data_IF_728120249357
#
_entry.id   IF_728120249357
#
_cell.length_a   1.000
_cell.length_b   1.000
_cell.length_c   1.000
_cell.angle_alpha   90.00
_cell.angle_beta   90.00
_cell.angle_gamma   90.00
#
_symmetry.space_group_name_H-M   'P 1'
#
loop_
_entity.id
_entity.type
_entity.pdbx_description
1 polymer ?
#
# COMPACT_ATOMS: atom_id res chain seq x y z
N UNK A 1 -58.84 22.08 -18.41
CA UNK A 1 -58.05 22.89 -18.21
C UNK A 1 -57.69 22.95 -17.05
N UNK A 2 -56.91 22.46 -15.81
CA UNK A 2 -56.57 22.17 -14.47
C UNK A 2 -55.44 23.45 -14.23
N UNK A 3 -56.87 24.44 -13.37
CA UNK A 3 -55.45 25.32 -12.69
C UNK A 3 -54.48 24.97 -11.92
N UNK A 4 -53.04 25.07 -12.21
CA UNK A 4 -52.04 25.35 -11.89
C UNK A 4 -52.11 25.73 -10.35
N UNK A 5 -51.97 25.77 -9.15
CA UNK A 5 -52.02 26.87 -7.91
C UNK A 5 -50.59 27.20 -7.73
N UNK A 6 -49.66 28.69 -7.94
CA UNK A 6 -48.87 29.13 -7.85
C UNK A 6 -48.11 28.51 -6.32
N UNK A 7 -47.33 27.61 -6.57
CA UNK A 7 -46.46 27.25 -5.13
C UNK A 7 -46.09 28.19 -4.16
N UNK A 8 -46.19 28.28 -3.11
CA UNK A 8 -45.70 29.12 -2.29
C UNK A 8 -44.61 29.40 -1.75
N UNK A 9 -43.57 29.30 -2.06
CA UNK A 9 -41.80 29.04 -2.07
C UNK A 9 -41.71 29.82 -0.29
N UNK A 10 -41.68 28.65 0.19
CA UNK A 10 -41.55 29.13 2.28
C UNK A 10 -39.58 28.71 2.01
N UNK A 11 -38.86 29.71 2.52
CA UNK A 11 -37.55 29.16 3.16
C UNK A 11 -37.41 27.90 3.76
N UNK A 12 -36.76 27.15 3.44
CA UNK A 12 -36.78 25.84 4.16
C UNK A 12 -35.79 26.67 5.17
N UNK A 13 -35.85 27.06 6.64
CA UNK A 13 -35.11 27.15 7.50
C UNK A 13 -34.33 26.24 8.42
N UNK A 14 -32.89 25.63 8.42
CA UNK A 14 -32.68 24.50 9.04
C UNK A 14 -32.19 24.93 10.62
N UNK A 15 -32.43 25.79 11.03
CA UNK A 15 -31.69 26.43 12.52
C UNK A 15 -30.69 25.14 13.33
N UNK A 16 -31.66 23.59 13.20
CA UNK A 16 -30.37 22.66 14.00
C UNK A 16 -29.61 22.49 13.15
N UNK A 17 -29.25 22.37 11.80
CA UNK A 17 -28.08 22.14 10.84
C UNK A 17 -26.74 23.48 11.55
N UNK A 18 -27.44 24.67 11.84
CA UNK A 18 -26.21 25.76 11.76
C UNK A 18 -26.26 25.96 13.75
N UNK A 19 -27.18 25.28 14.55
CA UNK A 19 -26.45 24.72 15.61
C UNK A 19 -25.56 23.43 16.36
N UNK A 20 -25.81 22.67 15.34
CA UNK A 20 -25.15 21.66 15.04
C UNK A 20 -23.68 21.61 14.07
N UNK A 21 -23.39 22.60 13.63
CA UNK A 21 -22.45 23.15 12.88
C UNK A 21 -21.45 24.15 13.82
N UNK A 22 -22.41 24.92 14.52
CA UNK A 22 -21.47 25.80 15.33
C UNK A 22 -20.95 25.14 17.12
N UNK A 23 -21.69 23.84 17.09
CA UNK A 23 -20.80 22.83 18.26
C UNK A 23 -19.79 21.84 17.72
N UNK A 24 -20.20 21.48 16.65
CA UNK A 24 -19.19 20.71 15.24
C UNK A 24 -17.99 21.53 15.64
N UNK A 25 -17.94 22.68 14.89
CA UNK A 25 -17.03 23.54 15.30
C UNK A 25 -16.41 24.06 16.57
N UNK A 26 -16.93 23.91 17.17
CA UNK A 26 -16.59 23.87 19.25
C UNK A 26 -15.59 23.17 19.29
N UNK A 27 -16.36 22.04 19.19
CA UNK A 27 -15.57 21.00 19.46
C UNK A 27 -13.92 20.73 18.50
N UNK A 28 -14.35 21.06 17.65
CA UNK A 28 -13.08 21.10 16.50
C UNK A 28 -11.79 22.04 17.33
N UNK A 29 -12.03 23.16 17.54
CA UNK A 29 -11.57 23.91 17.98
C UNK A 29 -10.85 23.36 19.44
N UNK A 30 -11.68 23.07 20.07
CA UNK A 30 -11.20 22.30 21.41
C UNK A 30 -9.86 21.24 21.47
N UNK A 31 -10.68 20.48 19.85
CA UNK A 31 -9.43 19.44 20.01
C UNK A 31 -8.00 19.95 18.77
N UNK A 32 -8.27 20.92 18.65
CA UNK A 32 -7.10 21.41 17.64
C UNK A 32 -5.91 22.11 19.03
N UNK A 33 -7.05 22.69 20.03
CA UNK A 33 -6.05 23.44 20.99
C UNK A 33 -5.86 22.28 21.76
N UNK A 34 -6.15 21.66 22.36
CA UNK A 34 -5.43 20.05 22.68
C UNK A 34 -4.65 19.59 22.43
N UNK A 35 -4.71 19.37 21.07
CA UNK A 35 -3.50 18.74 20.39
C UNK A 35 -2.34 19.62 20.03
N UNK A 36 -2.69 20.83 19.63
CA UNK A 36 -1.84 22.12 18.96
C UNK A 36 -0.67 22.80 20.28
N UNK A 37 -1.56 23.14 21.85
CA UNK A 37 -0.94 23.73 22.43
C UNK A 37 -0.91 23.14 23.87
N UNK A 38 -1.39 21.94 23.83
CA UNK A 38 -0.83 20.76 25.30
C UNK A 38 0.31 20.78 25.30
N UNK A 39 1.25 21.23 26.47
CA UNK A 39 2.80 20.76 26.21
C UNK A 39 2.59 19.27 26.06
N UNK A 40 2.06 18.34 27.24
CA UNK A 40 2.04 17.29 27.19
C UNK A 40 2.34 16.22 25.87
N UNK A 41 1.76 16.86 24.51
CA UNK A 41 2.47 16.26 23.65
C UNK A 41 4.02 16.26 23.27
N UNK A 42 4.28 17.21 23.57
CA UNK A 42 5.96 17.57 23.40
C UNK A 42 6.51 17.32 22.07
N UNK A 43 5.85 18.24 21.17
CA UNK A 43 5.77 18.48 19.63
C UNK A 43 7.74 18.37 19.38
N UNK A 44 8.37 19.03 20.30
CA UNK A 44 9.44 19.01 19.61
C UNK A 44 10.25 17.61 20.16
N UNK A 45 9.84 16.52 20.61
CA UNK A 45 10.34 15.62 21.39
C UNK A 45 9.67 14.52 19.83
N UNK A 46 8.45 14.74 19.61
CA UNK A 46 8.29 14.07 18.38
C UNK A 46 9.09 14.89 17.28
N UNK A 47 9.25 15.67 16.71
CA UNK A 47 9.85 16.20 15.67
C UNK A 47 11.15 16.03 15.26
N UNK A 48 11.92 15.55 16.54
CA UNK A 48 13.52 15.47 16.46
C UNK A 48 13.46 13.76 16.18
N UNK A 49 12.61 13.15 16.22
CA UNK A 49 12.37 11.90 16.20
C UNK A 49 11.73 11.19 14.89
N UNK A 50 10.58 12.08 14.36
CA UNK A 50 9.97 11.70 13.18
C UNK A 50 11.18 12.27 12.01
N UNK A 51 12.12 13.35 12.34
CA UNK A 51 12.78 14.07 11.52
C UNK A 51 14.19 13.18 11.50
N UNK A 52 14.33 12.33 12.46
CA UNK A 52 15.62 12.05 13.11
C UNK A 52 16.10 10.96 11.51
N UNK A 53 17.73 11.32 10.77
CA UNK A 53 18.35 11.19 9.83
C UNK A 53 18.34 9.50 9.68
N UNK A 54 17.99 8.68 10.85
CA UNK A 54 17.99 7.45 10.55
C UNK A 54 17.01 6.68 10.44
N UNK A 55 15.83 6.91 10.82
CA UNK A 55 14.16 7.22 10.90
C UNK A 55 13.99 7.56 9.50
N UNK A 56 14.37 8.67 8.64
CA UNK A 56 14.32 9.07 7.58
C UNK A 56 15.13 8.42 6.28
N UNK A 57 15.66 7.55 6.35
CA UNK A 57 16.81 6.72 6.09
C UNK A 57 16.24 5.57 5.87
N UNK A 58 15.89 5.28 6.96
CA UNK A 58 14.96 3.56 6.81
C UNK A 58 13.80 3.68 6.14
N UNK A 59 12.59 5.35 5.97
CA UNK A 59 11.89 5.63 5.49
C UNK A 59 12.13 5.49 4.07
N UNK A 60 13.70 6.03 3.49
CA UNK A 60 14.10 6.17 2.11
C UNK A 60 13.99 4.60 1.70
N UNK A 61 14.75 3.82 2.19
CA UNK A 61 15.18 2.90 1.92
C UNK A 61 13.71 1.67 2.01
N UNK A 62 12.82 1.77 2.74
CA UNK A 62 11.57 1.14 2.62
C UNK A 62 10.82 1.59 1.02
N UNK A 63 11.13 2.45 0.91
CA UNK A 63 10.10 3.63 -0.27
C UNK A 63 10.68 3.18 -1.66
N UNK A 64 12.02 2.89 -1.42
CA UNK A 64 13.39 2.69 -2.95
C UNK A 64 12.96 1.25 -3.60
N UNK A 65 12.79 0.63 -2.27
CA UNK A 65 12.53 -0.87 -2.14
C UNK A 65 10.86 -1.16 -2.71
N UNK A 66 10.27 -0.27 -2.30
CA UNK A 66 8.99 -0.49 -2.88
C UNK A 66 8.93 -0.44 -3.61
N UNK A 67 9.27 0.82 -4.30
CA UNK A 67 9.02 1.26 -6.06
C UNK A 67 9.93 0.18 -6.39
N UNK A 68 11.32 0.02 -6.14
CA UNK A 68 11.64 -1.10 -7.26
C UNK A 68 10.98 -2.27 -6.97
N UNK A 69 10.47 -3.00 -6.07
CA UNK A 69 10.08 -4.17 -5.81
C UNK A 69 8.13 -4.00 -7.11
N UNK A 70 7.89 -2.68 -6.62
CA UNK A 70 6.82 -2.85 -7.36
C UNK A 70 6.45 -2.67 -8.98
N UNK A 71 7.59 -2.30 -9.30
CA UNK A 71 8.05 -2.22 -11.17
C UNK A 71 8.55 -3.31 -11.12
N UNK A 72 8.97 -4.14 -10.56
CA UNK A 72 9.60 -5.61 -11.60
C UNK A 72 8.09 -6.17 -11.09
N UNK A 73 7.73 -6.54 -10.03
CA UNK A 73 6.52 -7.16 -10.41
C UNK A 73 5.24 -6.53 -10.97
N UNK A 74 5.20 -5.42 -11.58
CA UNK A 74 4.14 -5.40 -12.35
C UNK A 74 5.09 -5.61 -13.91
N UNK A 75 6.12 -5.45 -14.12
CA UNK A 75 7.02 -5.74 -15.11
C UNK A 75 6.63 -7.46 -15.30
N UNK A 76 6.90 -8.36 -14.59
CA UNK A 76 7.01 -9.60 -14.35
C UNK A 76 5.45 -10.90 -14.50
N UNK A 77 5.25 -9.83 -13.36
CA UNK A 77 3.37 -10.03 -13.57
C UNK A 77 2.46 -9.77 -15.13
N UNK A 78 3.24 -8.60 -15.10
CA UNK A 78 2.26 -8.00 -16.58
C UNK A 78 2.84 -9.75 -17.33
N UNK A 79 4.19 -9.82 -18.07
CA UNK A 79 4.26 -10.43 -18.50
C UNK A 79 3.28 -12.16 -18.25
N UNK A 80 3.47 -12.88 -16.90
CA UNK A 80 3.01 -14.06 -16.78
C UNK A 80 1.27 -13.68 -16.61
N UNK A 81 0.78 -12.78 -17.16
CA UNK A 81 -0.94 -11.96 -17.28
C UNK A 81 -0.99 -12.68 -18.89
N UNK A 82 0.22 -11.71 -19.23
CA UNK A 82 0.30 -12.12 -21.35
C UNK A 82 0.56 -13.31 -21.30
N UNK A 83 1.16 -14.34 -20.88
CA UNK A 83 1.18 -15.64 -20.91
C UNK A 83 0.43 -16.63 -20.42
N UNK A 84 -0.31 -16.37 -19.56
CA UNK A 84 -1.37 -16.65 -19.12
C UNK A 84 -2.61 -16.80 -20.24
N UNK A 85 -3.10 -15.25 -20.51
CA UNK A 85 -3.81 -15.15 -21.75
C UNK A 85 -3.80 -16.00 -23.31
N UNK A 86 -2.34 -16.05 -23.49
CA UNK A 86 -1.81 -17.28 -24.67
C UNK A 86 -2.43 -18.23 -25.02
N UNK A 87 -2.77 -18.77 -26.33
CA UNK A 87 -3.57 -19.79 -26.77
C UNK A 87 -2.38 -20.87 -26.80
N UNK A 88 -1.42 -20.70 -26.37
CA UNK A 88 -0.14 -22.22 -26.21
C UNK A 88 -0.70 -22.62 -24.54
N UNK A 89 -1.20 -23.86 -24.55
CA UNK A 89 -1.87 -25.12 -23.61
C UNK A 89 0.13 -24.69 -22.35
N UNK A 90 1.15 -24.66 -23.39
CA UNK A 90 2.38 -24.70 -22.48
C UNK A 90 2.38 -23.73 -21.75
N UNK A 91 2.38 -22.38 -22.34
CA UNK A 91 2.83 -20.98 -21.92
C UNK A 91 2.03 -20.73 -20.57
N UNK A 92 0.32 -20.71 -20.81
CA UNK A 92 -0.62 -20.87 -19.91
C UNK A 92 -0.68 -21.64 -19.05
N UNK A 93 -0.49 -22.83 -18.77
CA UNK A 93 -0.14 -24.11 -17.71
C UNK A 93 1.00 -23.41 -16.94
N UNK A 94 2.47 -23.41 -17.62
CA UNK A 94 3.62 -22.60 -16.32
C UNK A 94 3.23 -21.36 -15.68
N UNK A 95 2.60 -20.41 -16.79
CA UNK A 95 2.27 -19.46 -16.10
C UNK A 95 0.69 -19.62 -14.88
N UNK A 96 0.11 -20.16 -14.86
CA UNK A 96 -0.94 -20.98 -14.21
C UNK A 96 -0.27 -21.43 -12.78
N UNK A 97 0.67 -22.41 -12.83
CA UNK A 97 1.69 -23.00 -11.75
C UNK A 97 2.26 -22.28 -11.51
N UNK A 98 2.92 -21.71 -11.72
CA UNK A 98 3.71 -20.29 -11.47
C UNK A 98 2.78 -19.44 -10.05
N UNK A 99 1.75 -19.01 -10.83
CA UNK A 99 0.53 -18.16 -9.85
C UNK A 99 0.13 -18.92 -8.88
N UNK A 100 0.16 -20.27 -9.17
CA UNK A 100 -0.43 -20.49 -8.03
C UNK A 100 0.32 -20.73 -6.99
N UNK A 101 1.50 -21.18 -7.37
CA UNK A 101 2.33 -21.70 -6.43
C UNK A 101 3.12 -20.44 -5.08
N UNK A 102 3.26 -19.26 -5.97
CA UNK A 102 3.58 -18.28 -5.18
C UNK A 102 2.58 -17.73 -4.37
N UNK A 103 1.21 -17.73 -5.35
CA UNK A 103 0.09 -17.40 -4.47
C UNK A 103 -0.22 -17.93 -2.81
N UNK A 104 0.11 -19.83 -2.83
CA UNK A 104 -0.55 -20.58 -2.11
C UNK A 104 0.90 -20.73 -1.14
N UNK A 105 1.92 -20.37 -1.17
CA UNK A 105 3.06 -20.40 -0.15
C UNK A 105 2.97 -19.63 0.85
N UNK A 106 2.89 -19.76 1.83
CA UNK A 106 3.19 -18.63 3.13
C UNK A 106 4.42 -18.13 2.60
N UNK A 107 4.62 -16.93 3.23
CA UNK A 107 5.85 -16.02 2.73
C UNK A 107 6.99 -16.37 3.61
N UNK A 108 6.61 -16.55 5.00
CA UNK A 108 7.58 -17.29 5.79
C UNK A 108 8.67 -18.55 5.16
N UNK A 109 7.80 -18.98 4.83
CA UNK A 109 8.47 -20.33 3.95
C UNK A 109 9.83 -19.82 3.10
N UNK A 110 9.16 -18.61 1.71
CA UNK A 110 9.93 -18.59 1.03
C UNK A 110 11.35 -17.78 1.56
N UNK A 111 10.96 -16.67 2.78
CA UNK A 111 12.00 -16.07 3.14
C UNK A 111 13.10 -17.01 4.13
N UNK A 112 12.24 -17.95 5.07
CA UNK A 112 13.41 -19.50 5.49
C UNK A 112 14.42 -19.63 4.30
N UNK A 113 13.87 -20.09 3.27
CA UNK A 113 14.19 -20.61 1.93
C UNK A 113 15.36 -19.77 1.44
N UNK A 114 15.10 -18.58 1.26
CA UNK A 114 15.69 -17.70 0.67
C UNK A 114 17.54 -16.94 1.71
N UNK A 115 16.75 -17.13 3.19
CA UNK A 115 17.74 -17.02 4.16
C UNK A 115 18.68 -17.99 4.24
N UNK A 116 18.55 -18.84 4.01
CA UNK A 116 19.19 -20.86 3.70
C UNK A 116 20.15 -20.43 2.21
N UNK A 117 19.86 -19.81 1.70
CA UNK A 117 20.13 -20.36 0.62
C UNK A 117 21.27 -20.78 0.33
N UNK A 118 22.12 -19.94 0.68
CA UNK A 118 23.58 -19.89 0.80
C UNK A 118 24.28 -20.85 2.10
N UNK A 119 23.35 -21.67 2.55
CA UNK A 119 23.90 -22.39 3.52
C UNK A 119 23.43 -23.24 2.77
N UNK A 120 22.69 -23.86 1.73
CA UNK A 120 22.49 -24.94 0.70
C UNK A 120 23.30 -24.67 -0.36
N UNK A 121 23.52 -23.83 -0.56
CA UNK A 121 24.83 -24.17 -1.93
C UNK A 121 25.97 -22.78 -2.12
N UNK A 122 27.34 -23.22 -1.59
CA UNK A 122 28.16 -23.04 -0.85
C UNK A 122 29.18 -21.48 -2.59
N UNK A 123 28.66 -22.29 -3.64
CA UNK A 123 29.37 -22.32 -4.37
C UNK A 123 28.55 -21.80 -6.01
N UNK A 124 27.94 -20.96 -6.72
CA UNK A 124 27.16 -21.10 -7.98
C UNK A 124 28.11 -20.91 -8.85
N UNK A 125 28.48 -22.61 -9.29
CA UNK A 125 28.98 -22.81 -10.17
C UNK A 125 28.40 -22.83 -11.63
N UNK A 126 28.77 -21.97 -12.58
CA UNK A 126 27.66 -21.43 -13.80
C UNK A 126 28.67 -22.55 -15.21
N UNK A 127 28.82 -23.63 -14.81
CA UNK A 127 28.84 -24.81 -15.76
C UNK A 127 27.90 -25.01 -17.15
N UNK A 128 28.81 -25.27 -18.05
CA UNK A 128 27.95 -25.63 -19.28
C UNK A 128 27.45 -26.79 -18.70
N UNK A 129 26.21 -27.29 -19.22
CA UNK A 129 25.35 -28.55 -18.63
C UNK A 129 25.68 -29.48 -19.84
N UNK A 130 26.60 -30.43 -18.89
CA UNK A 130 27.03 -32.06 -20.04
C UNK A 130 28.52 -31.77 -20.77
N UNK A 131 29.18 -30.58 -20.21
CA UNK A 131 30.75 -30.55 -21.05
C UNK A 131 31.72 -30.32 -19.56
N UNK A 132 32.81 -31.14 -19.91
CA UNK A 132 33.86 -30.91 -18.96
C UNK A 132 34.49 -30.16 -18.07
N UNK A 133 34.26 -29.34 -18.66
CA UNK A 133 34.52 -27.11 -18.88
C UNK A 133 33.89 -26.69 -17.46
#
# INVERSE_FOLDING_TARGET
>A
MSKQQPLTVVPARYPARTVGAIIALFILAAVIDSVAFNPRWEWSVFARWFLDPVILNGLGQTLLLTLCGTLLSLIFGGLLALARLSSSWLLSTLAFGYIWLFRSLPLIVVLIILYNFSYLYDTLSFGIPFTPL
#
